data_IF_024830218008
#
_entry.id   IF_024830218008
#
_cell.length_a   1.000
_cell.length_b   1.000
_cell.length_c   1.000
_cell.angle_alpha   90.00
_cell.angle_beta   90.00
_cell.angle_gamma   90.00
#
_symmetry.space_group_name_H-M   'P 1'
#
loop_
_entity.id
_entity.type
_entity.pdbx_description
1 polymer ?
#
# COMPACT_ATOMS: atom_id res chain seq x y z
N UNK A 1 -12.23 -4.24 9.93
CA UNK A 1 -11.89 -2.77 10.18
C UNK A 1 -12.24 -1.57 8.71
N UNK A 2 -12.90 -1.14 8.73
CA UNK A 2 -13.50 -0.15 7.59
C UNK A 2 -12.90 1.05 8.16
N UNK A 3 -11.79 1.58 8.53
CA UNK A 3 -11.09 2.51 8.97
C UNK A 3 -10.81 3.21 7.80
N UNK A 4 -10.81 5.11 7.29
CA UNK A 4 -10.74 5.69 6.11
C UNK A 4 -9.35 5.89 6.44
N UNK A 5 -8.81 6.09 5.15
CA UNK A 5 -7.32 6.35 5.24
C UNK A 5 -7.31 7.76 4.77
N UNK A 6 -6.62 8.84 5.67
CA UNK A 6 -6.45 9.91 4.91
C UNK A 6 -5.52 9.87 4.08
N UNK A 7 -5.53 10.55 2.86
CA UNK A 7 -5.03 11.02 1.46
C UNK A 7 -4.51 11.73 0.97
N UNK A 8 -5.37 12.78 1.81
CA UNK A 8 -4.91 14.65 1.73
C UNK A 8 -3.92 15.24 2.06
N UNK A 9 -3.03 15.78 1.53
CA UNK A 9 -2.47 15.49 0.32
C UNK A 9 -1.70 13.47 0.29
N UNK A 10 -1.72 13.36 -1.15
CA UNK A 10 -1.08 12.04 -1.34
C UNK A 10 0.35 12.18 -0.58
N UNK A 11 0.95 12.88 -0.31
CA UNK A 11 2.48 12.67 0.38
C UNK A 11 2.27 12.40 1.59
N UNK A 12 1.05 12.42 2.35
CA UNK A 12 0.87 11.76 3.70
C UNK A 12 0.93 10.17 3.50
N UNK A 13 0.98 9.67 2.30
CA UNK A 13 1.45 7.84 2.77
C UNK A 13 2.28 8.06 1.69
N UNK A 14 3.07 6.97 2.19
CA UNK A 14 4.56 6.77 3.03
C UNK A 14 4.95 5.80 1.66
N UNK A 15 4.85 5.52 0.72
CA UNK A 15 4.95 4.46 -0.20
C UNK A 15 6.47 3.64 -0.40
N UNK A 16 7.41 4.31 0.57
CA UNK A 16 8.67 3.40 0.94
C UNK A 16 8.25 2.77 1.81
N UNK A 17 7.09 2.86 2.61
CA UNK A 17 6.76 2.44 4.12
C UNK A 17 5.54 1.31 3.41
N UNK A 18 5.34 1.12 2.40
CA UNK A 18 4.46 0.36 1.72
C UNK A 18 5.10 -0.82 0.89
N UNK A 19 4.75 -1.89 1.16
CA UNK A 19 5.57 -3.23 0.35
C UNK A 19 4.12 -4.10 -0.43
N UNK A 20 4.76 -4.74 -1.74
CA UNK A 20 3.96 -6.12 -1.77
C UNK A 20 4.88 -7.32 -1.48
N UNK A 21 4.03 -8.52 -1.41
CA UNK A 21 5.12 -9.68 -0.90
C UNK A 21 4.28 -10.38 -0.96
N UNK A 22 4.46 -11.98 -1.16
CA UNK A 22 3.97 -12.85 -1.59
C UNK A 22 3.03 -13.53 0.00
N UNK A 23 2.30 -14.16 0.32
CA UNK A 23 1.37 -14.51 1.59
C UNK A 23 2.71 -14.95 2.35
N UNK A 24 3.01 -14.69 3.95
CA UNK A 24 3.72 -14.87 4.58
C UNK A 24 5.38 -14.70 4.26
N UNK A 25 5.61 -13.85 3.40
CA UNK A 25 6.58 -13.05 3.26
C UNK A 25 6.28 -12.04 4.10
N UNK A 26 7.56 -11.07 3.56
CA UNK A 26 7.52 -9.64 4.93
C UNK A 26 8.30 -8.64 3.74
N UNK A 27 7.94 -7.61 3.02
CA UNK A 27 8.72 -6.28 2.76
C UNK A 27 9.09 -6.41 1.16
N UNK A 28 9.00 -7.42 0.43
CA UNK A 28 10.07 -7.67 -0.78
C UNK A 28 9.85 -6.66 -1.61
N UNK A 29 8.48 -6.00 -2.06
CA UNK A 29 8.55 -5.08 -3.51
C UNK A 29 7.92 -3.76 -2.65
N UNK A 30 8.66 -2.92 -2.05
CA UNK A 30 8.65 -1.41 -1.87
C UNK A 30 7.93 -0.58 -2.91
N UNK A 31 6.95 0.15 -2.86
CA UNK A 31 6.24 0.83 -3.96
C UNK A 31 6.79 2.16 -3.64
N UNK A 32 7.99 2.57 -3.68
CA UNK A 32 9.19 3.59 -3.88
C UNK A 32 9.15 4.17 -4.90
N UNK A 33 8.39 5.37 -5.40
CA UNK A 33 8.34 5.84 -6.88
C UNK A 33 7.15 5.16 -7.75
N UNK A 34 6.39 4.60 -7.02
CA UNK A 34 5.03 4.11 -7.63
C UNK A 34 3.98 5.76 -7.24
N UNK A 35 2.89 6.00 -8.05
CA UNK A 35 1.82 6.93 -7.97
C UNK A 35 0.60 6.66 -7.49
N UNK A 36 0.02 7.70 -6.40
CA UNK A 36 -1.45 7.37 -5.99
C UNK A 36 -2.60 8.20 -6.94
N UNK A 37 -3.39 7.10 -7.29
CA UNK A 37 -4.23 7.91 -8.45
C UNK A 37 -5.19 8.46 -7.87
N UNK A 38 -5.93 7.82 -6.25
CA UNK A 38 -7.00 8.23 -5.26
C UNK A 38 -6.15 9.39 -4.79
N UNK A 39 -7.33 10.71 -4.66
CA UNK A 39 -6.60 11.79 -3.49
C UNK A 39 -8.11 11.64 -2.55
N UNK A 40 -7.88 12.28 -0.94
CA UNK A 40 -8.85 12.50 -0.58
C UNK A 40 -9.26 11.30 0.50
N UNK A 41 -10.03 11.36 1.54
CA UNK A 41 -10.76 10.22 2.48
C UNK A 41 -11.06 9.28 1.86
N UNK A 42 -10.28 7.83 1.91
CA UNK A 42 -11.20 6.70 1.49
C UNK A 42 -10.70 5.65 2.36
N UNK A 43 -11.90 4.41 2.27
CA UNK A 43 -11.10 3.29 2.59
C UNK A 43 -10.27 2.06 1.81
N UNK A 44 -10.24 2.80 0.35
CA UNK A 44 -9.29 2.46 -0.30
C UNK A 44 -8.58 3.21 -0.94
N UNK A 45 -6.67 2.89 -1.16
CA UNK A 45 -6.25 3.68 -2.31
C UNK A 45 -5.97 2.63 -3.34
N UNK A 46 -5.81 3.46 -4.35
CA UNK A 46 -5.55 2.73 -5.43
C UNK A 46 -4.24 3.36 -6.13
N UNK A 47 -3.23 2.58 -6.60
CA UNK A 47 -1.42 2.98 -6.72
C UNK A 47 -1.18 2.21 -8.29
N UNK A 48 -0.78 2.96 -8.97
CA UNK A 48 0.37 2.92 -10.10
C UNK A 48 1.51 2.53 -10.22
N UNK A 49 2.04 1.19 -9.80
CA UNK A 49 3.50 0.36 -9.77
C UNK A 49 3.72 1.05 -11.61
N UNK A 50 5.40 0.69 -10.59
CA UNK A 50 6.69 1.02 -12.00
C UNK A 50 6.29 -0.56 -12.95
N UNK A 51 7.07 -0.37 -13.79
CA UNK A 51 7.38 -1.30 -14.57
C UNK A 51 7.74 -2.54 -14.09
N UNK A 52 8.78 -2.21 -13.14
CA UNK A 52 9.81 -3.18 -12.49
C UNK A 52 8.75 -3.83 -11.16
N UNK A 53 8.02 -2.91 -10.79
CA UNK A 53 7.39 -3.65 -9.17
C UNK A 53 6.11 -4.24 -10.11
N UNK A 54 5.58 -3.97 -10.95
CA UNK A 54 4.62 -4.66 -11.89
C UNK A 54 5.18 -6.08 -12.13
N UNK A 55 6.22 -6.33 -12.57
CA UNK A 55 7.24 -7.76 -12.96
C UNK A 55 7.49 -8.43 -11.67
N UNK A 56 7.82 -8.25 -10.56
CA UNK A 56 7.87 -8.55 -9.43
C UNK A 56 6.59 -9.14 -8.93
N UNK A 57 5.62 -8.52 -8.75
CA UNK A 57 4.10 -8.64 -8.40
C UNK A 57 3.93 -9.75 -9.16
N UNK A 58 4.06 -9.79 -10.72
CA UNK A 58 3.64 -10.42 -11.53
C UNK A 58 4.19 -11.99 -11.31
N UNK A 59 5.04 -12.09 -10.83
CA UNK A 59 5.82 -13.13 -10.24
C UNK A 59 5.58 -14.08 -8.78
N UNK A 60 4.26 -13.53 -7.85
CA UNK A 60 4.48 -13.70 -6.89
C UNK A 60 3.31 -14.76 -7.29
N UNK A 61 2.60 -15.76 -6.00
CA UNK A 61 1.48 -16.55 -6.51
C UNK A 61 0.26 -15.68 -5.68
N UNK A 62 0.65 -15.65 -4.74
CA UNK A 62 -0.77 -14.82 -3.68
C UNK A 62 0.00 -13.18 -3.45
N UNK A 63 0.03 -12.16 -4.60
CA UNK A 63 0.49 -10.70 -3.58
C UNK A 63 -0.50 -10.32 -2.53
N UNK A 64 0.55 -10.00 -1.69
CA UNK A 64 -0.28 -9.15 -0.48
C UNK A 64 0.34 -7.69 -0.44
N UNK A 65 -0.78 -7.38 0.69
CA UNK A 65 0.15 -5.31 1.17
C UNK A 65 0.50 -5.77 2.66
N UNK A 66 1.63 -5.49 2.69
CA UNK A 66 2.56 -5.18 3.56
C UNK A 66 2.57 -3.33 4.28
N UNK A 67 2.02 -3.28 5.34
CA UNK A 67 1.95 -1.75 5.75
C UNK A 67 3.03 -1.67 6.63
N UNK A 68 4.42 -1.18 6.43
CA UNK A 68 5.20 -0.56 7.59
C UNK A 68 4.61 0.43 8.58
N UNK A 69 4.99 0.22 10.27
CA UNK A 69 4.49 1.73 11.22
C UNK A 69 4.47 2.92 10.65
N UNK A 70 3.40 3.62 10.10
CA UNK A 70 3.31 4.75 10.01
C UNK A 70 3.26 5.52 8.67
N UNK A 71 2.97 4.08 7.64
CA UNK A 71 3.01 4.60 6.43
C UNK A 71 1.61 5.07 5.74
N UNK A 72 0.56 5.44 6.80
CA UNK A 72 -0.76 5.60 6.20
C UNK A 72 -1.05 6.12 7.85
N UNK A 73 -2.05 7.48 7.46
CA UNK A 73 -3.05 8.13 8.89
C UNK A 73 -4.40 7.97 8.54
N UNK A 74 -5.15 8.15 9.55
CA UNK A 74 -6.58 7.66 9.47
C UNK A 74 -6.84 9.15 9.44
N UNK A 75 -8.67 9.44 9.17
CA UNK A 75 -8.87 10.87 9.14
C UNK A 75 -8.64 11.86 10.72
N UNK A 76 -7.94 11.12 12.14
CA UNK A 76 -8.17 11.58 12.80
C UNK A 76 -7.07 11.88 13.23
N UNK A 77 -5.84 11.78 12.23
CA UNK A 77 -4.35 12.00 12.41
C UNK A 77 -3.48 11.17 12.84
N UNK A 78 -4.16 9.72 13.39
CA UNK A 78 -3.46 9.02 14.02
C UNK A 78 -2.96 8.06 12.49
N UNK A 79 -1.43 7.25 13.44
CA UNK A 79 -0.76 6.53 12.18
C UNK A 79 -0.93 5.38 12.51
N UNK A 80 -0.95 4.41 11.32
CA UNK A 80 -1.76 2.86 11.33
C UNK A 80 -0.70 2.20 11.75
N UNK A 81 -0.73 1.39 12.92
CA UNK A 81 0.47 0.11 13.34
C UNK A 81 1.09 -0.45 11.50
N UNK A 82 2.05 -1.42 12.03
CA UNK A 82 2.03 -2.49 11.04
C UNK A 82 1.56 -3.41 10.83
N UNK A 83 1.32 -3.73 9.42
CA UNK A 83 0.28 -4.58 9.06
C UNK A 83 1.09 -5.37 8.29
N UNK A 84 1.49 -7.10 8.68
CA UNK A 84 1.50 -7.57 7.05
C UNK A 84 0.44 -8.40 6.21
N UNK A 85 0.46 -9.15 5.54
CA UNK A 85 -0.71 -9.86 4.64
C UNK A 85 -1.80 -9.38 4.95
N UNK A 86 -1.79 -7.80 4.23
CA UNK A 86 -3.34 -6.94 4.07
C UNK A 86 -3.67 -7.31 2.59
N UNK A 87 -5.02 -8.35 2.28
CA UNK A 87 -5.54 -8.59 1.07
C UNK A 87 -5.52 -7.53 -0.08
N UNK A 88 -5.07 -7.46 -1.39
CA UNK A 88 -5.34 -6.40 -2.17
C UNK A 88 -5.73 -6.52 -3.70
N UNK A 89 -6.73 -6.05 -4.15
CA UNK A 89 -7.13 -6.29 -5.69
C UNK A 89 -6.13 -5.70 -6.28
N UNK A 90 -6.02 -6.77 -7.18
CA UNK A 90 -4.62 -6.33 -8.46
C UNK A 90 -5.58 -6.46 -9.34
N UNK A 91 -5.36 -4.85 -10.28
CA UNK A 91 -6.32 -4.65 -11.46
C UNK A 91 -5.24 -4.42 -12.46
N UNK A 92 -5.42 -5.44 -13.97
CA UNK A 92 -4.60 -5.26 -14.73
C UNK A 92 -5.07 -4.07 -15.94
#
# INVERSE_FOLDING_TARGET
FSETIDNTPTTDVDLAKLFISDTGQTNQTALTGATINTSGNSATISVTLTEAQRQSVIAMTTPQLDIAAAAVKDTSGNTIDAAADNAITVTA
#
